data_IF_244817557235
#
_entry.id   IF_244817557235
#
_cell.length_a   1.000
_cell.length_b   1.000
_cell.length_c   1.000
_cell.angle_alpha   90.00
_cell.angle_beta   90.00
_cell.angle_gamma   90.00
#
_symmetry.space_group_name_H-M   'P 1'
#
loop_
_entity.id
_entity.type
_entity.pdbx_description
1 polymer ?
#
# COMPACT_ATOMS: atom_id res chain seq x y z
N UNK A 1 -49.73 -20.64 35.31
CA UNK A 1 -49.80 -19.07 35.36
C UNK A 1 -48.05 -18.97 34.83
N UNK A 2 -48.06 -18.53 33.89
CA UNK A 2 -46.75 -18.12 32.59
C UNK A 2 -46.61 -17.07 33.02
N UNK A 3 -45.65 -16.40 33.67
CA UNK A 3 -44.88 -14.83 33.73
C UNK A 3 -43.90 -14.69 32.37
N UNK A 4 -44.87 -13.64 31.85
CA UNK A 4 -44.01 -13.07 30.29
C UNK A 4 -43.00 -11.91 30.86
N UNK A 5 -41.74 -12.01 30.62
CA UNK A 5 -41.08 -10.75 31.09
C UNK A 5 -40.85 -9.99 29.64
N UNK A 6 -41.52 -9.34 29.38
CA UNK A 6 -40.93 -8.02 28.30
C UNK A 6 -39.57 -7.69 28.99
N UNK A 7 -38.64 -7.21 27.57
CA UNK A 7 -37.21 -7.03 28.02
C UNK A 7 -37.80 -5.47 27.05
N UNK A 8 -37.66 -4.62 27.44
CA UNK A 8 -37.78 -3.22 26.83
C UNK A 8 -36.35 -2.84 26.70
N UNK A 9 -35.82 -3.05 24.97
CA UNK A 9 -34.52 -2.39 25.06
C UNK A 9 -34.46 -0.92 24.49
N UNK A 10 -33.99 -0.17 25.82
CA UNK A 10 -33.54 1.08 25.36
C UNK A 10 -32.59 1.05 24.53
N UNK A 11 -32.58 1.29 23.28
CA UNK A 11 -32.23 1.98 22.09
C UNK A 11 -30.87 3.37 22.55
N UNK A 12 -30.43 3.26 23.62
CA UNK A 12 -29.40 4.25 23.74
C UNK A 12 -28.92 4.68 22.12
N UNK A 13 -29.48 6.24 21.56
CA UNK A 13 -29.41 6.75 20.83
C UNK A 13 -27.79 7.73 20.84
N UNK A 14 -26.51 6.70 20.04
CA UNK A 14 -25.10 7.40 20.47
C UNK A 14 -25.08 8.22 19.63
N UNK A 15 -24.64 9.46 20.15
CA UNK A 15 -24.42 10.57 19.10
C UNK A 15 -23.08 10.50 18.50
N UNK A 16 -22.92 10.28 17.65
CA UNK A 16 -20.92 9.90 16.65
C UNK A 16 -20.30 11.53 17.65
N UNK A 17 -19.06 11.17 18.42
CA UNK A 17 -18.11 12.04 18.56
C UNK A 17 -17.86 13.16 17.47
N UNK A 18 -17.41 14.32 18.19
CA UNK A 18 -17.15 15.21 16.86
C UNK A 18 -15.81 15.07 16.27
N UNK A 19 -15.91 14.67 15.19
CA UNK A 19 -14.73 14.44 14.12
C UNK A 19 -13.66 15.14 14.15
N UNK A 20 -12.52 15.21 14.79
CA UNK A 20 -11.48 16.15 14.81
C UNK A 20 -11.27 17.00 14.01
N UNK A 21 -11.17 18.07 14.07
CA UNK A 21 -10.88 18.66 12.31
C UNK A 21 -9.66 18.35 11.66
N UNK A 22 -10.19 17.93 10.55
CA UNK A 22 -9.08 17.83 9.55
C UNK A 22 -8.03 18.87 9.45
N UNK A 23 -8.03 19.86 10.21
CA UNK A 23 -7.05 21.19 9.57
C UNK A 23 -6.11 20.81 9.94
N UNK A 24 -5.25 19.86 10.52
CA UNK A 24 -3.77 19.25 10.32
C UNK A 24 -2.93 18.21 10.05
N UNK A 25 -3.90 17.94 8.41
CA UNK A 25 -3.85 16.60 8.03
C UNK A 25 -2.20 17.34 7.22
N UNK A 26 -1.40 16.32 6.57
CA UNK A 26 -0.53 16.75 5.81
C UNK A 26 -0.95 16.67 4.40
N UNK A 27 -0.64 17.97 3.39
CA UNK A 27 -1.60 17.85 2.52
C UNK A 27 -1.34 17.36 1.56
N UNK A 28 -0.80 16.09 1.34
CA UNK A 28 -0.97 14.67 0.74
C UNK A 28 -2.40 13.76 1.00
N UNK A 29 -2.50 14.16 2.58
CA UNK A 29 -3.60 13.18 3.32
C UNK A 29 -5.09 13.45 3.48
N UNK A 30 -5.60 14.50 2.28
CA UNK A 30 -6.69 15.56 2.56
C UNK A 30 -7.80 14.38 1.89
N UNK A 31 -8.47 13.60 3.06
CA UNK A 31 -9.26 12.91 3.19
C UNK A 31 -10.73 13.39 3.10
N UNK A 32 -11.95 13.55 2.41
CA UNK A 32 -12.90 13.89 2.11
C UNK A 32 -13.85 12.80 3.59
N UNK A 33 -14.98 13.39 4.25
CA UNK A 33 -15.50 12.83 5.13
C UNK A 33 -16.49 11.53 4.13
N UNK A 34 -16.13 10.55 5.36
CA UNK A 34 -16.63 9.38 4.55
C UNK A 34 -18.18 8.87 5.25
N UNK A 35 -18.96 8.40 3.86
CA UNK A 35 -20.43 8.12 4.76
C UNK A 35 -20.38 6.32 5.68
N UNK A 36 -19.08 5.67 5.30
CA UNK A 36 -18.95 4.91 6.45
C UNK A 36 -18.98 5.07 7.74
N UNK A 37 -19.60 4.01 8.63
CA UNK A 37 -20.28 4.87 10.08
C UNK A 37 -18.89 4.19 10.94
N UNK A 38 -17.72 4.60 10.93
CA UNK A 38 -16.88 4.67 11.69
C UNK A 38 -17.36 4.73 13.09
N UNK A 39 -18.13 5.38 13.24
CA UNK A 39 -18.54 5.69 14.96
C UNK A 39 -18.67 4.10 15.63
N UNK A 40 -19.08 3.10 14.19
CA UNK A 40 -19.59 1.45 15.36
C UNK A 40 -18.50 1.15 15.43
N UNK A 41 -17.70 1.37 15.13
CA UNK A 41 -15.94 0.52 15.52
C UNK A 41 -15.72 1.22 16.87
N UNK A 42 -15.25 0.58 17.90
CA UNK A 42 -15.03 0.22 19.10
C UNK A 42 -13.61 -0.11 19.00
N UNK A 43 -12.15 0.77 19.76
CA UNK A 43 -10.95 -0.66 19.76
C UNK A 43 -11.53 -1.44 20.80
N UNK A 44 -10.58 -2.40 20.17
CA UNK A 44 -10.86 -4.07 21.18
C UNK A 44 -10.22 -3.47 22.70
N UNK A 45 -9.33 -2.46 22.97
CA UNK A 45 -9.51 -2.64 24.05
C UNK A 45 -10.02 -2.11 25.26
N UNK A 46 -11.26 -1.43 24.57
CA UNK A 46 -12.61 -1.21 25.42
C UNK A 46 -13.54 -2.62 25.75
N UNK A 47 -12.92 -3.57 25.32
CA UNK A 47 -13.60 -4.63 25.01
C UNK A 47 -13.19 -6.03 25.56
N UNK A 48 -11.75 -6.21 25.61
CA UNK A 48 -10.72 -6.77 26.74
C UNK A 48 -9.84 -6.46 27.32
N UNK A 49 -9.37 -7.28 28.17
CA UNK A 49 -8.61 -7.09 29.09
C UNK A 49 -7.15 -7.04 28.54
N UNK A 50 -5.98 -5.81 28.43
CA UNK A 50 -5.04 -5.34 28.12
C UNK A 50 -3.93 -5.78 28.35
N UNK A 51 -3.41 -6.45 27.44
CA UNK A 51 -2.13 -7.17 27.95
C UNK A 51 -1.16 -5.94 28.47
N UNK A 52 -1.11 -6.04 29.90
CA UNK A 52 0.32 -5.29 30.54
C UNK A 52 1.16 -5.53 30.23
N UNK A 53 2.33 -5.34 29.45
CA UNK A 53 3.80 -5.24 29.15
C UNK A 53 4.59 -3.64 29.20
N UNK A 54 5.21 -3.52 30.64
CA UNK A 54 5.39 -2.05 30.91
C UNK A 54 6.71 -1.58 30.42
N UNK A 55 7.43 -2.24 28.90
CA UNK A 55 8.46 -2.38 28.53
C UNK A 55 7.84 -1.81 27.02
N UNK A 56 6.80 -1.82 26.65
CA UNK A 56 5.86 -1.80 25.10
C UNK A 56 5.90 -0.16 25.06
N UNK A 57 6.30 0.31 23.82
CA UNK A 57 6.25 1.54 23.51
C UNK A 57 4.80 2.03 22.38
N UNK A 58 5.07 1.54 21.38
CA UNK A 58 4.35 1.68 20.24
C UNK A 58 3.00 1.26 19.95
N UNK A 59 2.82 0.08 20.61
CA UNK A 59 1.26 -0.85 20.37
C UNK A 59 0.40 -0.08 21.12
N UNK A 60 0.94 0.99 22.14
CA UNK A 60 0.11 1.94 23.08
C UNK A 60 -0.58 3.20 21.80
N UNK A 61 0.41 3.42 20.88
CA UNK A 61 -0.04 4.67 20.09
C UNK A 61 -0.79 4.27 19.48
N UNK A 62 -2.53 5.21 19.61
CA UNK A 62 -3.75 5.36 18.93
C UNK A 62 -3.53 5.30 17.56
N UNK A 63 -3.98 5.09 16.33
CA UNK A 63 -4.21 5.77 15.34
C UNK A 63 -4.78 6.67 15.28
N UNK A 64 -5.30 7.98 15.10
CA UNK A 64 -6.28 9.17 14.64
C UNK A 64 -6.56 9.69 13.41
N UNK A 65 -5.39 9.47 12.41
CA UNK A 65 -5.70 9.61 11.12
C UNK A 65 -5.96 8.10 10.63
N UNK A 66 -6.38 7.98 9.13
CA UNK A 66 -6.48 7.01 8.43
C UNK A 66 -4.35 7.30 7.52
N UNK A 67 -4.64 5.69 7.28
CA UNK A 67 -3.44 5.30 6.74
C UNK A 67 -3.60 5.84 5.28
N UNK A 68 -2.19 5.86 4.78
CA UNK A 68 -1.57 6.55 3.33
C UNK A 68 -1.98 5.13 2.47
N UNK A 69 -2.88 5.33 1.73
CA UNK A 69 -3.27 3.55 0.90
C UNK A 69 -2.67 3.73 -0.86
N UNK A 70 -1.76 2.80 -0.56
CA UNK A 70 -1.26 1.88 -2.00
C UNK A 70 -2.27 1.30 -2.72
N UNK A 71 -2.78 2.09 -4.19
CA UNK A 71 -3.21 1.04 -4.95
C UNK A 71 -2.49 -0.03 -5.91
N UNK A 72 -2.60 -1.37 -5.28
CA UNK A 72 -1.81 -2.49 -5.91
C UNK A 72 -2.53 -2.87 -6.95
N UNK A 73 -3.91 -2.61 -8.33
CA UNK A 73 -4.53 -2.88 -8.64
C UNK A 73 -4.12 -3.24 -9.86
N UNK A 74 -2.64 -2.30 -10.22
CA UNK A 74 -1.93 -2.34 -11.57
C UNK A 74 -1.22 -3.32 -11.65
N UNK A 75 -0.81 -3.36 -10.64
CA UNK A 75 0.56 -4.35 -10.35
C UNK A 75 0.19 -6.18 -9.69
N UNK A 76 0.10 -5.92 -8.85
CA UNK A 76 -0.79 -7.29 -7.60
C UNK A 76 -2.00 -7.73 -8.89
N UNK A 77 -2.76 -6.96 -7.83
CA UNK A 77 -4.19 -7.36 -8.75
C UNK A 77 -4.19 -7.71 -10.58
N UNK A 78 -3.14 -7.05 -11.15
CA UNK A 78 -3.15 -7.50 -12.76
C UNK A 78 -2.44 -8.91 -12.60
N UNK A 79 -1.39 -9.12 -12.26
CA UNK A 79 -0.85 -10.23 -12.23
C UNK A 79 -1.69 -11.91 -11.86
N UNK A 80 -2.67 -11.38 -11.01
CA UNK A 80 -3.55 -12.08 -10.83
C UNK A 80 -4.73 -12.99 -11.57
N UNK A 81 -4.66 -12.08 -12.82
CA UNK A 81 -5.60 -11.87 -14.09
C UNK A 81 -5.22 -13.13 -14.90
N UNK A 82 -6.18 -14.50 -15.25
CA UNK A 82 -5.85 -15.33 -16.75
C UNK A 82 -5.39 -14.36 -17.81
N UNK A 83 -5.87 -12.79 -18.40
CA UNK A 83 -5.62 -12.28 -19.13
C UNK A 83 -5.30 -10.61 -18.51
N UNK A 84 -3.81 -10.71 -18.74
CA UNK A 84 -3.52 -9.59 -17.96
C UNK A 84 -3.93 -8.02 -18.54
N UNK A 85 -4.16 -7.13 -17.87
CA UNK A 85 -4.77 -5.75 -18.81
C UNK A 85 -3.49 -5.40 -19.91
N UNK A 86 -3.94 -4.81 -20.74
CA UNK A 86 -2.97 -4.22 -22.33
C UNK A 86 -2.49 -2.63 -21.38
N UNK A 87 -1.88 -2.08 -22.01
CA UNK A 87 -1.34 -0.45 -21.49
C UNK A 87 -2.74 0.31 -21.78
N UNK A 88 -3.45 0.10 -22.66
CA UNK A 88 -4.64 0.81 -22.72
C UNK A 88 -5.48 0.78 -21.55
N UNK A 89 -5.74 -0.28 -20.90
CA UNK A 89 -6.17 -0.91 -20.00
C UNK A 89 -5.89 -0.45 -18.91
N UNK A 90 -4.64 -0.55 -18.20
CA UNK A 90 -3.57 0.00 -17.32
C UNK A 90 -3.80 1.25 -17.11
N UNK A 91 -3.59 2.55 -18.39
CA UNK A 91 -4.20 3.83 -18.45
C UNK A 91 -5.24 4.06 -17.85
N UNK A 92 -6.65 3.45 -18.19
CA UNK A 92 -7.85 3.55 -17.76
C UNK A 92 -7.95 3.29 -16.36
N UNK A 93 -7.40 2.30 -15.48
CA UNK A 93 -7.44 1.73 -14.75
C UNK A 93 -6.70 2.98 -13.94
N UNK A 94 -5.51 3.41 -14.16
CA UNK A 94 -4.85 4.39 -13.58
C UNK A 94 -5.37 5.52 -13.19
N UNK A 95 -5.78 6.11 -14.01
CA UNK A 95 -6.84 7.21 -14.62
C UNK A 95 -8.00 7.32 -13.22
N UNK A 96 -8.51 5.81 -13.29
CA UNK A 96 -9.79 6.43 -12.50
C UNK A 96 -9.02 6.10 -10.67
N UNK A 97 -8.19 5.24 -10.40
CA UNK A 97 -7.38 5.31 -9.28
C UNK A 97 -6.83 6.53 -9.07
N UNK A 98 -6.90 7.36 -9.62
CA UNK A 98 -5.97 9.12 -9.72
C UNK A 98 -7.36 9.52 -9.29
N UNK A 99 -8.58 9.77 -10.01
CA UNK A 99 -9.74 10.13 -10.13
C UNK A 99 -10.46 9.48 -8.56
N UNK A 100 -9.91 8.36 -7.77
CA UNK A 100 -10.48 8.09 -6.54
C UNK A 100 -10.22 8.71 -5.12
N UNK A 101 -9.08 9.46 -5.68
CA UNK A 101 -8.09 10.13 -5.04
C UNK A 101 -6.92 9.20 -4.21
N UNK A 102 -6.71 7.90 -4.60
CA UNK A 102 -5.25 7.71 -4.37
C UNK A 102 -3.73 8.39 -4.72
N UNK A 103 -3.00 8.50 -3.43
CA UNK A 103 -1.98 9.14 -3.59
C UNK A 103 -0.57 8.49 -3.96
N UNK A 104 -0.70 7.02 -3.59
CA UNK A 104 0.33 6.07 -4.12
C UNK A 104 -0.43 5.02 -4.81
N UNK A 105 0.34 4.79 -6.25
CA UNK A 105 -0.37 3.55 -7.01
C UNK A 105 0.94 3.17 -7.48
N UNK A 106 0.79 1.47 -7.36
CA UNK A 106 1.93 0.40 -7.43
C UNK A 106 1.30 0.08 -8.97
N UNK A 107 2.12 0.28 -9.97
CA UNK A 107 1.95 0.74 -11.41
C UNK A 107 2.18 -0.36 -12.62
N UNK A 108 3.44 -1.66 -11.75
CA UNK A 108 3.37 -2.28 -11.95
C UNK A 108 5.45 -3.24 -11.92
N UNK A 109 5.74 -3.71 -13.04
CA UNK A 109 7.11 -4.71 -13.27
C UNK A 109 7.82 -4.25 -13.90
N UNK A 110 8.21 -2.76 -14.01
CA UNK A 110 9.51 -2.90 -15.55
C UNK A 110 10.10 -3.26 -15.71
N UNK A 111 10.64 -3.84 -15.43
CA UNK A 111 12.31 -5.00 -15.78
C UNK A 111 11.49 -6.44 -16.21
N UNK A 112 10.31 -6.91 -15.42
CA UNK A 112 10.13 -7.97 -16.03
C UNK A 112 8.59 -8.32 -16.52
N UNK A 113 8.50 -7.42 -17.03
CA UNK A 113 7.24 -7.18 -18.35
C UNK A 113 7.88 -5.73 -19.02
N UNK A 114 7.69 -6.31 -20.05
CA UNK A 114 7.63 -5.17 -21.44
C UNK A 114 6.13 -4.30 -21.44
N UNK A 115 5.45 -4.66 -21.07
CA UNK A 115 4.10 -4.07 -21.20
C UNK A 115 3.62 -3.16 -20.18
N UNK A 116 4.75 -3.35 -18.94
CA UNK A 116 4.13 -2.76 -17.46
C UNK A 116 5.60 -1.49 -18.23
N UNK A 117 6.78 -1.77 -18.48
CA UNK A 117 7.58 -1.36 -18.94
C UNK A 117 7.13 0.00 -20.21
N UNK A 118 6.31 -0.22 -21.29
CA UNK A 118 5.75 0.47 -22.35
C UNK A 118 4.50 1.22 -21.23
N UNK A 119 3.97 1.16 -20.32
CA UNK A 119 3.22 1.49 -19.92
C UNK A 119 3.34 2.91 -18.96
N UNK A 120 4.92 2.21 -18.08
CA UNK A 120 5.08 3.21 -17.24
C UNK A 120 5.52 4.73 -18.70
N UNK A 121 6.28 4.19 -18.66
CA UNK A 121 7.03 5.11 -20.26
C UNK A 121 5.80 6.14 -20.62
N UNK A 122 4.75 5.38 -20.86
CA UNK A 122 3.45 6.56 -21.41
C UNK A 122 2.51 7.45 -20.58
N UNK A 123 2.91 6.75 -19.19
CA UNK A 123 2.23 7.46 -17.91
C UNK A 123 3.11 8.97 -17.83
N UNK A 124 4.76 8.73 -17.97
CA UNK A 124 5.51 9.63 -17.35
C UNK A 124 5.51 10.57 -18.68
N UNK A 125 5.63 10.11 -20.16
CA UNK A 125 5.97 10.95 -21.37
C UNK A 125 4.65 11.61 -21.86
N UNK A 126 3.32 11.56 -21.50
CA UNK A 126 2.01 12.05 -21.70
C UNK A 126 1.66 12.93 -20.01
N UNK A 127 2.86 13.31 -19.66
CA UNK A 127 2.27 14.15 -17.63
C UNK A 127 1.10 13.39 -17.47
N UNK A 128 0.80 12.16 -17.26
CA UNK A 128 -0.63 12.06 -16.74
C UNK A 128 -0.29 11.32 -15.24
N UNK A 129 0.81 11.62 -14.78
CA UNK A 129 1.13 11.19 -13.20
C UNK A 129 1.05 13.01 -12.64
N UNK A 130 -0.09 13.17 -11.84
CA UNK A 130 -0.44 14.14 -10.93
C UNK A 130 0.72 14.25 -10.06
N UNK A 131 1.40 16.04 -9.74
CA UNK A 131 2.22 16.14 -8.69
C UNK A 131 2.32 15.73 -7.62
N UNK A 132 0.78 15.34 -7.19
CA UNK A 132 0.74 14.98 -5.74
C UNK A 132 0.23 13.03 -5.54
N UNK A 133 0.55 12.56 -6.59
CA UNK A 133 0.72 11.34 -6.78
C UNK A 133 1.86 10.79 -6.79
N UNK A 134 2.29 9.82 -5.95
CA UNK A 134 3.73 8.54 -6.15
C UNK A 134 3.30 7.60 -6.57
N UNK A 135 3.98 7.05 -8.10
CA UNK A 135 3.77 6.02 -8.71
C UNK A 135 4.83 4.86 -7.87
N UNK A 136 4.58 3.87 -7.71
CA UNK A 136 5.28 2.74 -7.23
C UNK A 136 5.97 1.77 -7.82
N UNK A 137 7.11 0.79 -8.11
CA UNK A 137 7.12 0.23 -8.88
C UNK A 137 8.14 -0.84 -8.49
N UNK A 138 8.01 -2.29 -8.71
CA UNK A 138 8.21 -3.72 -7.90
C UNK A 138 9.50 -3.91 -8.59
N UNK A 139 10.59 -4.25 -7.87
CA UNK A 139 11.94 -4.80 -8.31
C UNK A 139 12.66 -5.87 -7.75
N UNK A 140 13.49 -7.15 -8.34
CA UNK A 140 14.17 -7.89 -7.31
C UNK A 140 15.22 -7.46 -7.34
N UNK A 141 16.49 -7.70 -5.98
CA UNK A 141 17.25 -7.59 -6.27
C UNK A 141 18.77 -7.80 -6.54
N UNK A 142 18.64 -7.47 -8.08
CA UNK A 142 19.44 -7.90 -9.05
C UNK A 142 19.66 -6.50 -9.57
N UNK A 143 21.17 -5.70 -10.17
CA UNK A 143 21.72 -5.05 -10.59
C UNK A 143 20.86 -4.60 -12.07
N UNK A 144 21.02 -5.84 -12.50
CA UNK A 144 20.44 -5.61 -13.87
C UNK A 144 19.11 -4.96 -14.55
N UNK A 145 18.16 -5.77 -13.46
CA UNK A 145 16.83 -4.96 -13.24
C UNK A 145 16.39 -4.20 -12.98
N UNK A 146 17.03 -3.53 -11.22
CA UNK A 146 17.39 -2.54 -10.88
C UNK A 146 17.33 -1.24 -12.10
N UNK A 147 18.47 -1.23 -12.58
CA UNK A 147 18.60 -0.30 -13.50
C UNK A 147 18.13 0.19 -14.23
N UNK A 148 17.07 -1.23 -15.51
CA UNK A 148 16.38 -1.49 -15.95
C UNK A 148 14.87 -0.64 -15.37
N UNK A 149 14.64 -0.49 -13.93
CA UNK A 149 13.76 -0.15 -13.61
C UNK A 149 13.80 1.95 -13.08
N UNK A 150 14.96 1.86 -12.78
CA UNK A 150 15.54 3.10 -12.91
C UNK A 150 15.31 3.80 -14.18
N UNK A 151 15.77 3.05 -15.40
CA UNK A 151 15.42 3.29 -16.90
C UNK A 151 14.09 4.08 -16.99
N UNK A 152 12.97 3.22 -17.03
CA UNK A 152 11.75 2.95 -17.03
C UNK A 152 11.33 4.53 -16.42
N UNK A 153 11.78 4.34 -14.84
CA UNK A 153 11.22 5.24 -14.20
C UNK A 153 11.67 6.86 -14.56
N UNK A 154 12.46 6.86 -15.65
CA UNK A 154 13.24 8.44 -15.72
C UNK A 154 12.28 9.56 -15.88
N UNK A 155 12.25 10.31 -15.46
CA UNK A 155 11.08 11.22 -15.83
C UNK A 155 9.83 11.68 -14.35
N UNK A 156 9.75 10.67 -14.34
CA UNK A 156 8.91 10.65 -13.14
C UNK A 156 8.87 11.67 -11.90
N UNK A 157 7.53 12.20 -11.58
CA UNK A 157 8.11 13.13 -10.40
C UNK A 157 8.24 12.64 -8.92
N UNK A 158 7.70 11.59 -8.98
CA UNK A 158 7.61 10.58 -7.54
C UNK A 158 7.78 9.45 -7.80
N UNK A 159 8.30 8.71 -6.97
CA UNK A 159 9.00 7.65 -7.69
C UNK A 159 9.00 6.56 -6.11
N UNK A 160 8.22 5.10 -5.73
CA UNK A 160 8.81 4.65 -4.94
C UNK A 160 9.62 3.55 -5.64
N UNK A 161 10.74 3.14 -5.59
CA UNK A 161 11.10 1.72 -6.00
C UNK A 161 11.27 0.58 -4.68
N UNK A 162 10.27 -0.46 -5.06
CA UNK A 162 10.06 -1.25 -4.12
C UNK A 162 10.92 -2.31 -4.25
N UNK A 163 11.99 -3.12 -3.81
CA UNK A 163 12.75 -3.82 -3.92
C UNK A 163 12.57 -4.87 -2.94
N UNK A 164 12.63 -6.29 -3.47
CA UNK A 164 12.58 -7.23 -2.62
C UNK A 164 13.91 -8.42 -3.19
N UNK A 165 13.88 -9.30 -1.95
CA UNK A 165 14.55 -10.54 -2.24
C UNK A 165 13.70 -11.90 -0.98
N UNK A 166 13.88 -13.34 -1.41
CA UNK A 166 13.50 -14.15 -0.85
C UNK A 166 14.25 -15.23 0.60
N UNK A 167 13.85 -14.68 1.30
CA UNK A 167 15.00 -15.27 2.64
C UNK A 167 14.25 -16.75 3.00
N UNK A 168 13.59 -17.56 2.63
CA UNK A 168 13.05 -18.85 3.03
C UNK A 168 14.29 -19.68 2.73
N UNK A 169 14.23 -20.95 3.38
CA UNK A 169 15.28 -22.19 3.55
C UNK A 169 15.63 -22.41 2.23
N UNK A 170 14.32 -22.96 1.73
CA UNK A 170 13.96 -23.35 0.15
C UNK A 170 14.74 -22.61 -0.50
N UNK A 171 14.38 -21.24 -0.24
CA UNK A 171 14.59 -20.40 -1.64
C UNK A 171 16.21 -20.36 -1.43
N UNK A 172 16.90 -19.98 -0.33
CA UNK A 172 17.70 -19.85 -0.27
C UNK A 172 19.05 -20.87 -0.86
N UNK A 173 18.60 -22.48 -0.88
CA UNK A 173 19.28 -23.46 -0.82
C UNK A 173 18.87 -24.18 -2.17
N UNK A 174 17.70 -23.53 -2.65
CA UNK A 174 17.16 -24.40 -4.14
C UNK A 174 17.40 -23.10 -5.28
N UNK A 175 17.28 -22.19 -4.92
CA UNK A 175 17.06 -20.71 -5.91
C UNK A 175 18.38 -19.88 -6.08
N UNK A 176 18.35 -19.49 -4.84
CA UNK A 176 20.19 -18.61 -4.63
C UNK A 176 21.51 -19.63 -5.04
N UNK A 177 21.41 -20.49 -4.04
CA UNK A 177 22.28 -21.47 -3.57
C UNK A 177 23.36 -20.79 -2.89
N UNK A 178 22.76 -19.98 -1.92
CA UNK A 178 23.25 -19.15 -1.25
C UNK A 178 23.06 -19.34 0.33
N UNK A 179 24.10 -18.94 1.23
CA UNK A 179 23.65 -19.15 2.61
C UNK A 179 23.19 -17.92 3.29
N UNK A 180 22.90 -17.38 4.47
CA UNK A 180 22.17 -16.56 5.23
C UNK A 180 22.98 -15.14 4.67
N UNK A 181 24.59 -15.21 4.92
CA UNK A 181 25.01 -13.89 4.96
C UNK A 181 25.39 -13.54 3.55
N UNK A 182 25.24 -14.34 1.89
CA UNK A 182 25.34 -13.75 0.90
C UNK A 182 23.74 -13.29 0.33
N UNK A 183 22.67 -14.10 1.22
CA UNK A 183 21.33 -13.44 0.86
C UNK A 183 21.48 -11.75 1.48
N UNK A 184 21.92 -11.67 2.97
CA UNK A 184 21.70 -10.06 3.08
C UNK A 184 22.82 -9.41 2.39
N UNK A 185 23.86 -9.97 1.92
CA UNK A 185 24.82 -8.95 1.07
C UNK A 185 24.04 -8.59 0.04
N UNK A 186 23.52 -9.71 -0.70
CA UNK A 186 22.44 -9.53 -1.70
C UNK A 186 21.10 -7.71 -1.52
N UNK A 187 20.89 -8.10 -0.41
CA UNK A 187 19.60 -7.31 -0.05
C UNK A 187 20.49 -6.01 0.14
N UNK A 188 21.94 -5.72 1.04
CA UNK A 188 23.00 -4.95 1.29
C UNK A 188 23.08 -3.87 -0.08
N UNK A 189 23.60 -4.67 -1.38
CA UNK A 189 23.99 -4.21 -2.10
C UNK A 189 23.58 -3.33 -3.06
N UNK A 190 22.04 -4.35 -3.24
CA UNK A 190 20.75 -3.83 -3.81
C UNK A 190 20.30 -2.23 -3.42
N UNK A 191 20.00 -2.27 -2.11
CA UNK A 191 19.93 -1.00 -1.25
C UNK A 191 20.86 0.26 -1.66
N UNK A 192 22.12 -0.46 -1.28
CA UNK A 192 23.31 0.77 -1.97
C UNK A 192 23.16 0.80 -3.54
N UNK A 193 22.09 0.18 -4.42
CA UNK A 193 22.04 0.26 -5.97
C UNK A 193 20.95 1.28 -5.57
N UNK A 194 19.71 1.49 -4.93
CA UNK A 194 18.59 2.16 -4.79
C UNK A 194 18.58 3.13 -4.33
N UNK A 195 19.53 3.60 -3.07
CA UNK A 195 19.65 4.92 -2.53
C UNK A 195 20.59 5.97 -3.62
#
# INVERSE_FOLDING_TARGET
MATSTTFVSSASTITPPATPALANQPSWNKQKNSSMPAFRYRPYADEVEAVTLPDRTWPNTVIDHAPLWCAVDLRDGNQALVDPMSPARKRRMFDLLVRMGYKEIEVGFPSASQTDYTFLREIIEDDAIPDDVTIQVLVQCREDLIRRTFDACAGAPNVIVHFYNSTSILQRRVVFRKDKSAIKKLATDAAALVS
#
